data_IF_075755748349
#
_entry.id   IF_075755748349
#
_cell.length_a   1.000
_cell.length_b   1.000
_cell.length_c   1.000
_cell.angle_alpha   90.00
_cell.angle_beta   90.00
_cell.angle_gamma   90.00
#
_symmetry.space_group_name_H-M   'P 1'
#
loop_
_entity.id
_entity.type
_entity.pdbx_description
1 polymer ?
#
# COMPACT_ATOMS: atom_id res chain seq x y z
N UNK A 1 2.10 10.21 -7.66
CA UNK A 1 3.26 10.45 -8.33
C UNK A 1 4.27 8.97 -8.79
N UNK A 2 5.23 8.61 -7.42
CA UNK A 2 5.54 7.10 -7.40
C UNK A 2 5.24 5.97 -8.51
N UNK A 3 3.64 5.77 -8.67
CA UNK A 3 3.26 4.83 -9.53
C UNK A 3 3.95 4.94 -11.39
N UNK A 4 3.68 6.38 -11.67
CA UNK A 4 4.20 6.84 -13.34
C UNK A 4 5.71 6.70 -13.25
N UNK A 5 6.60 6.68 -12.10
CA UNK A 5 7.90 6.77 -11.91
C UNK A 5 8.47 5.30 -12.25
N UNK A 6 7.31 4.20 -11.75
CA UNK A 6 7.30 3.00 -12.09
C UNK A 6 7.53 2.52 -13.39
N UNK A 7 6.24 3.20 -13.90
CA UNK A 7 6.11 2.65 -15.05
C UNK A 7 7.53 3.67 -15.99
N UNK A 8 8.27 4.57 -16.22
CA UNK A 8 9.36 4.89 -16.16
C UNK A 8 9.88 3.87 -16.66
N UNK A 9 10.28 3.21 -15.65
CA UNK A 9 11.41 2.02 -15.50
C UNK A 9 11.26 0.68 -16.29
N UNK A 10 10.14 0.89 -16.77
CA UNK A 10 10.24 -0.09 -17.52
C UNK A 10 9.82 -0.02 -18.94
N UNK A 11 10.31 0.82 -19.19
CA UNK A 11 10.36 1.88 -20.75
C UNK A 11 12.39 1.57 -20.65
N UNK A 12 13.21 2.10 -21.57
CA UNK A 12 14.30 2.51 -21.25
C UNK A 12 15.47 1.43 -20.99
N UNK A 13 15.05 -0.33 -20.68
CA UNK A 13 15.99 -0.92 -19.92
C UNK A 13 16.80 -1.78 -21.42
N UNK A 14 16.67 -1.54 -22.47
CA UNK A 14 17.58 -1.83 -23.47
C UNK A 14 18.00 -1.09 -24.89
N UNK A 15 17.16 -0.32 -24.71
CA UNK A 15 16.99 1.05 -25.45
C UNK A 15 16.19 2.28 -25.12
N UNK A 16 16.70 3.40 -25.59
CA UNK A 16 15.94 4.70 -25.06
C UNK A 16 14.14 4.28 -26.00
N UNK A 17 12.83 4.43 -24.46
CA UNK A 17 12.16 4.25 -24.88
C UNK A 17 11.23 5.49 -24.03
N UNK A 18 9.74 5.47 -25.06
CA UNK A 18 8.91 6.40 -25.25
C UNK A 18 7.78 6.26 -24.09
N UNK A 19 7.26 7.45 -23.40
CA UNK A 19 6.03 7.02 -22.42
C UNK A 19 5.25 7.76 -23.02
N UNK A 20 3.74 7.48 -23.05
CA UNK A 20 2.91 8.56 -23.90
C UNK A 20 1.55 8.63 -22.10
N UNK A 21 1.75 9.86 -21.62
CA UNK A 21 0.86 10.14 -20.62
C UNK A 21 -0.72 10.87 -21.04
N UNK A 22 -1.55 9.59 -21.43
CA UNK A 22 -3.06 9.96 -21.83
C UNK A 22 -3.62 10.66 -20.75
N UNK A 23 -3.23 11.77 -19.75
CA UNK A 23 -4.27 12.32 -18.78
C UNK A 23 -3.42 13.94 -19.10
N UNK A 24 -4.02 14.75 -18.51
CA UNK A 24 -3.42 16.64 -18.46
C UNK A 24 -2.58 16.37 -18.05
N UNK A 25 -1.53 17.42 -17.76
CA UNK A 25 -0.29 17.96 -17.03
C UNK A 25 -0.93 18.30 -15.48
N UNK A 26 -2.18 19.23 -15.59
CA UNK A 26 -2.92 19.58 -14.49
C UNK A 26 -3.36 18.27 -13.74
N UNK A 27 -4.12 17.56 -14.10
CA UNK A 27 -4.60 16.45 -13.47
C UNK A 27 -3.99 15.22 -12.89
N UNK A 28 -2.39 15.26 -13.75
CA UNK A 28 -1.11 14.58 -13.06
C UNK A 28 -0.88 15.10 -11.86
N UNK A 29 -0.62 16.25 -11.74
CA UNK A 29 0.18 16.95 -10.70
C UNK A 29 -0.97 16.91 -9.13
N UNK A 30 -2.36 16.15 -9.26
CA UNK A 30 -3.24 16.41 -8.30
C UNK A 30 -3.13 15.19 -8.20
N UNK A 31 -2.42 13.68 -8.36
CA UNK A 31 -2.44 13.01 -8.20
C UNK A 31 -1.62 12.21 -7.08
N UNK A 32 -2.15 11.36 -5.71
CA UNK A 32 -1.56 10.98 -5.06
C UNK A 32 -0.56 10.47 -4.85
N UNK A 33 1.21 10.85 -4.06
CA UNK A 33 2.34 10.02 -4.43
C UNK A 33 2.21 8.80 -4.60
N UNK A 34 1.55 7.99 -3.46
CA UNK A 34 1.40 7.17 -3.33
C UNK A 34 0.28 6.51 -3.40
N UNK A 35 -0.35 5.35 -3.80
CA UNK A 35 -1.40 4.64 -3.07
C UNK A 35 -2.30 4.14 -1.71
N UNK A 36 -3.12 5.02 -1.64
CA UNK A 36 -3.76 4.30 -0.35
C UNK A 36 -3.32 2.85 0.39
N UNK A 37 -2.50 2.50 1.15
CA UNK A 37 -2.37 1.07 1.67
C UNK A 37 -3.45 -0.04 1.56
N UNK A 38 -2.98 -1.21 0.71
CA UNK A 38 -4.23 -1.85 0.92
C UNK A 38 -4.94 -2.41 1.78
N UNK A 39 -3.93 -2.44 2.98
CA UNK A 39 -4.14 -3.15 4.39
C UNK A 39 -5.67 -2.19 4.86
N UNK A 40 -5.92 -1.08 4.43
CA UNK A 40 -6.76 0.16 4.98
C UNK A 40 -8.36 0.01 4.22
N UNK A 41 -7.96 -0.65 3.10
CA UNK A 41 -8.86 -1.29 2.11
C UNK A 41 -10.05 -2.40 1.88
N UNK A 42 -9.19 -3.10 2.85
CA UNK A 42 -9.14 -5.15 2.91
C UNK A 42 -10.29 -5.49 4.00
N UNK A 43 -11.22 -5.99 3.83
CA UNK A 43 -11.23 -6.67 5.01
C UNK A 43 -10.33 -7.69 6.10
N UNK A 44 -9.76 -7.90 7.26
CA UNK A 44 -8.69 -8.01 8.01
C UNK A 44 -8.93 -9.48 8.25
N UNK A 45 -9.98 -10.19 7.95
CA UNK A 45 -10.35 -11.31 8.85
C UNK A 45 -9.55 -12.37 8.11
N UNK A 46 -8.99 -12.47 7.37
CA UNK A 46 -8.07 -13.32 6.87
C UNK A 46 -6.47 -13.09 7.16
N UNK A 47 -6.12 -12.20 7.24
CA UNK A 47 -4.95 -11.57 7.64
C UNK A 47 -4.77 -12.35 9.38
N UNK A 48 -5.82 -11.57 9.95
CA UNK A 48 -6.21 -12.01 11.05
C UNK A 48 -6.15 -13.41 11.23
N UNK A 49 -6.61 -14.03 10.94
CA UNK A 49 -6.14 -15.73 11.02
C UNK A 49 -5.23 -16.44 10.65
N UNK A 50 -4.60 -15.72 9.43
CA UNK A 50 -3.51 -16.41 9.24
C UNK A 50 -2.45 -15.90 10.88
N UNK A 51 -2.44 -14.49 10.92
CA UNK A 51 -1.37 -14.41 12.14
C UNK A 51 -2.02 -14.98 13.38
N UNK A 52 -3.00 -15.68 13.74
CA UNK A 52 -3.55 -16.24 14.47
C UNK A 52 -3.05 -17.94 14.42
N UNK A 53 -2.90 -17.80 13.30
CA UNK A 53 -2.37 -19.62 12.98
C UNK A 53 -0.60 -19.51 12.54
N UNK A 54 0.18 -18.41 13.18
CA UNK A 54 1.53 -18.82 13.20
C UNK A 54 2.25 -18.64 14.71
N UNK A 55 2.72 -19.90 14.18
CA UNK A 55 3.53 -20.68 15.52
C UNK A 55 4.37 -19.32 16.43
N UNK A 56 5.09 -18.46 15.65
CA UNK A 56 5.81 -17.21 16.42
C UNK A 56 4.77 -16.55 16.95
N UNK A 57 5.29 -16.94 18.49
CA UNK A 57 4.56 -15.93 19.68
C UNK A 57 4.76 -14.49 19.49
N UNK A 58 5.74 -14.24 19.12
CA UNK A 58 5.78 -12.12 18.78
C UNK A 58 4.42 -12.18 17.35
N UNK A 59 4.25 -12.80 16.30
CA UNK A 59 2.99 -12.29 15.82
C UNK A 59 1.65 -12.82 16.63
N UNK A 60 1.53 -13.50 17.36
CA UNK A 60 0.30 -13.99 17.88
C UNK A 60 -0.68 -12.37 18.59
N UNK A 61 -0.36 -11.53 18.59
CA UNK A 61 -1.57 -10.70 19.70
C UNK A 61 -1.52 -9.78 17.95
N UNK A 62 -2.72 -9.95 17.27
CA UNK A 62 -2.87 -8.98 15.78
C UNK A 62 -2.79 -7.50 16.32
N UNK A 63 -3.49 -7.31 17.78
CA UNK A 63 -3.49 -5.69 18.05
C UNK A 63 -2.55 -5.24 18.26
N UNK A 64 -1.43 -5.54 18.41
CA UNK A 64 0.29 -5.28 18.77
C UNK A 64 0.51 -5.01 17.72
N UNK A 65 0.68 -5.91 16.74
CA UNK A 65 1.62 -6.21 15.07
C UNK A 65 0.33 -4.68 14.74
N UNK A 66 -0.62 -4.67 14.44
CA UNK A 66 -1.26 -3.54 13.84
C UNK A 66 -1.20 -2.21 14.27
N UNK A 67 -0.51 -1.96 15.80
CA UNK A 67 -0.16 -0.75 16.07
C UNK A 67 1.21 -0.56 16.47
N UNK A 68 1.96 -1.57 15.33
CA UNK A 68 3.43 -1.21 15.25
C UNK A 68 3.54 -1.20 13.98
N UNK A 69 2.58 -1.19 13.21
CA UNK A 69 2.26 -0.81 11.65
C UNK A 69 2.33 0.90 11.69
N UNK A 70 2.80 1.34 10.85
CA UNK A 70 3.60 2.42 10.72
C UNK A 70 2.56 3.89 10.28
N UNK A 71 0.95 3.51 10.22
CA UNK A 71 0.22 4.42 9.51
C UNK A 71 -1.02 4.58 10.77
N UNK A 72 -0.96 5.94 11.01
CA UNK A 72 -2.64 6.46 11.82
C UNK A 72 -3.34 6.20 12.05
N UNK A 73 -3.67 5.89 10.41
CA UNK A 73 -5.10 5.35 9.45
C UNK A 73 -5.65 4.05 10.22
N UNK A 74 -4.75 2.85 10.14
CA UNK A 74 -4.65 1.97 10.86
C UNK A 74 -5.50 1.55 12.49
N UNK A 75 -4.66 2.33 13.60
CA UNK A 75 -5.08 2.35 14.56
C UNK A 75 -6.76 3.15 14.57
N UNK A 76 -7.44 3.59 13.75
CA UNK A 76 -8.61 4.54 13.31
C UNK A 76 -9.66 3.16 13.35
N UNK A 77 -9.46 2.67 12.27
CA UNK A 77 -9.45 1.39 12.06
C UNK A 77 -10.39 0.49 13.13
N UNK A 78 -8.97 -0.20 14.11
CA UNK A 78 -9.53 -0.91 15.01
C UNK A 78 -10.10 -0.44 16.42
N UNK A 79 -10.09 0.89 16.62
CA UNK A 79 -11.61 1.58 17.55
C UNK A 79 -12.95 1.59 17.27
N UNK A 80 -13.15 1.16 16.07
CA UNK A 80 -14.70 1.41 15.39
C UNK A 80 -15.27 -0.24 15.89
N UNK A 81 -14.67 -0.89 15.98
CA UNK A 81 -15.08 -2.13 16.48
C UNK A 81 -14.91 -3.21 17.77
#
# INVERSE_FOLDING_TARGET
MVWANQWEGRSGRTCDGQIYQLVTRSFFKNLEDHECPSILRLSLRQQVLLMCCVESRAINDPKVLCRRLWTPQILNLLKMH
#
